data_IF_550181983440
#
_entry.id   IF_550181983440
#
_cell.length_a   1.000
_cell.length_b   1.000
_cell.length_c   1.000
_cell.angle_alpha   90.00
_cell.angle_beta   90.00
_cell.angle_gamma   90.00
#
_symmetry.space_group_name_H-M   'P 1'
#
loop_
_entity.id
_entity.type
_entity.pdbx_description
1 polymer ?
#
# COMPACT_ATOMS: atom_id res chain seq x y z
N UNK A 1 -20.90 -31.35 45.29
CA UNK A 1 -19.10 -30.13 45.23
C UNK A 1 -18.28 -29.83 44.21
N UNK A 2 -18.99 -29.58 43.01
CA UNK A 2 -18.78 -28.45 42.56
C UNK A 2 -17.38 -27.09 42.98
N UNK A 3 -16.91 -26.84 41.83
CA UNK A 3 -16.23 -25.76 41.98
C UNK A 3 -15.19 -25.81 40.87
N UNK A 4 -15.22 -25.94 39.34
CA UNK A 4 -16.00 -24.86 38.79
C UNK A 4 -14.55 -23.42 38.98
N UNK A 5 -14.27 -23.15 38.02
CA UNK A 5 -14.08 -21.82 37.56
C UNK A 5 -12.82 -21.11 38.17
N UNK A 6 -11.56 -21.66 36.99
CA UNK A 6 -10.93 -19.88 36.41
C UNK A 6 -10.17 -20.82 35.41
N UNK A 7 -10.88 -20.48 33.73
CA UNK A 7 -9.68 -20.19 32.87
C UNK A 7 -10.23 -19.11 32.29
N UNK A 8 -9.61 -18.17 32.64
CA UNK A 8 -9.55 -16.91 32.10
C UNK A 8 -9.19 -16.66 30.56
N UNK A 9 -10.07 -16.45 29.85
CA UNK A 9 -9.88 -15.00 28.95
C UNK A 9 -8.92 -15.32 27.88
N UNK A 10 -8.70 -16.69 27.60
CA UNK A 10 -7.79 -16.54 26.10
C UNK A 10 -9.05 -16.71 24.85
N UNK A 11 -9.96 -15.38 24.57
CA UNK A 11 -10.19 -14.80 22.80
C UNK A 11 -9.41 -15.40 21.91
N UNK A 12 -9.28 -16.75 21.79
CA UNK A 12 -8.43 -17.49 21.12
C UNK A 12 -9.69 -17.09 19.82
N UNK A 13 -9.09 -16.54 18.75
CA UNK A 13 -10.03 -15.66 17.57
C UNK A 13 -9.63 -17.29 16.06
N UNK A 14 -9.61 -18.24 16.72
CA UNK A 14 -9.17 -19.66 16.07
C UNK A 14 -10.40 -20.97 16.30
N UNK A 15 -10.89 -21.07 15.48
CA UNK A 15 -11.84 -22.07 15.41
C UNK A 15 -10.92 -23.76 15.83
N UNK A 16 -11.32 -24.41 17.16
CA UNK A 16 -10.50 -25.58 17.33
C UNK A 16 -10.40 -26.73 16.23
N UNK A 17 -9.68 -27.30 15.57
CA UNK A 17 -9.26 -28.47 14.51
C UNK A 17 -10.71 -29.41 14.55
N UNK A 18 -11.19 -29.58 15.81
CA UNK A 18 -12.65 -30.39 15.99
C UNK A 18 -13.34 -29.45 15.16
N UNK A 19 -14.07 -28.34 15.59
CA UNK A 19 -14.79 -27.78 15.04
C UNK A 19 -14.55 -27.27 13.53
N UNK A 20 -13.28 -27.18 13.23
CA UNK A 20 -13.22 -27.13 11.50
C UNK A 20 -13.63 -28.15 11.17
N UNK A 21 -13.54 -29.67 11.50
CA UNK A 21 -13.24 -30.74 10.68
C UNK A 21 -15.16 -31.16 10.89
N UNK A 22 -15.49 -30.92 12.01
CA UNK A 22 -17.33 -30.99 12.02
C UNK A 22 -17.71 -29.87 11.07
N UNK A 23 -17.11 -28.77 10.56
CA UNK A 23 -17.94 -28.15 10.01
C UNK A 23 -17.49 -27.76 8.68
N UNK A 24 -16.59 -28.72 7.78
CA UNK A 24 -15.91 -28.78 6.69
C UNK A 24 -16.68 -30.20 6.50
N UNK A 25 -17.09 -31.30 7.26
CA UNK A 25 -18.06 -32.06 7.04
C UNK A 25 -19.80 -31.82 6.55
N UNK A 26 -20.17 -30.78 7.63
CA UNK A 26 -21.57 -30.14 6.98
C UNK A 26 -21.37 -29.42 6.17
N UNK A 27 -20.41 -28.67 5.95
CA UNK A 27 -20.37 -27.97 4.84
C UNK A 27 -20.49 -28.73 3.51
N UNK A 28 -19.45 -29.95 3.05
CA UNK A 28 -19.62 -30.94 2.23
C UNK A 28 -21.07 -31.54 2.48
N UNK A 29 -21.60 -31.59 3.29
CA UNK A 29 -22.54 -32.39 2.83
C UNK A 29 -24.10 -31.27 2.47
N UNK A 30 -24.09 -29.96 1.69
CA UNK A 30 -24.74 -29.25 1.35
C UNK A 30 -25.32 -29.47 -0.17
N UNK A 31 -26.16 -29.25 -0.06
CA UNK A 31 -26.13 -29.56 -1.88
C UNK A 31 -25.45 -27.92 -2.48
N UNK A 32 -24.46 -28.39 -3.60
CA UNK A 32 -24.53 -27.18 -4.43
C UNK A 32 -25.16 -26.19 -4.79
N UNK A 33 -25.84 -25.37 -4.43
CA UNK A 33 -26.66 -24.60 -4.93
C UNK A 33 -26.52 -23.30 -5.45
N UNK A 34 -26.14 -23.11 -7.00
CA UNK A 34 -25.59 -22.16 -7.36
C UNK A 34 -26.52 -20.76 -6.70
N UNK A 35 -25.29 -19.76 -6.34
CA UNK A 35 -26.13 -18.83 -5.63
C UNK A 35 -27.40 -18.11 -6.68
N UNK A 36 -28.13 -17.51 -6.32
CA UNK A 36 -29.56 -16.70 -7.04
C UNK A 36 -28.50 -15.18 -7.72
N UNK A 37 -28.56 -15.31 -9.10
CA UNK A 37 -28.42 -13.96 -10.04
C UNK A 37 -28.65 -12.66 -9.22
N UNK A 38 -30.07 -12.70 -8.54
CA UNK A 38 -30.59 -11.29 -8.07
C UNK A 38 -29.64 -10.90 -6.97
N UNK A 39 -28.87 -11.96 -5.78
CA UNK A 39 -28.86 -11.92 -5.07
C UNK A 39 -27.59 -10.93 -5.32
N UNK A 40 -26.79 -11.80 -6.01
CA UNK A 40 -25.83 -11.25 -6.99
C UNK A 40 -25.90 -9.17 -6.86
N UNK A 41 -26.89 -9.46 -8.06
CA UNK A 41 -27.12 -8.12 -8.50
C UNK A 41 -27.32 -7.32 -7.31
N UNK A 42 -27.88 -7.49 -6.21
CA UNK A 42 -28.26 -6.81 -4.84
C UNK A 42 -27.30 -6.47 -4.35
N UNK A 43 -26.05 -7.12 -4.31
CA UNK A 43 -24.83 -7.15 -3.57
C UNK A 43 -23.81 -6.19 -3.97
N UNK A 44 -23.85 -6.44 -5.44
CA UNK A 44 -23.34 -5.31 -6.90
C UNK A 44 -23.82 -4.25 -6.32
N UNK A 45 -25.18 -4.07 -6.66
CA UNK A 45 -26.00 -2.92 -6.76
C UNK A 45 -25.21 -1.67 -5.00
N UNK A 46 -25.50 -2.83 -3.94
CA UNK A 46 -25.42 -1.62 -2.72
C UNK A 46 -24.04 -1.52 -2.19
N UNK A 47 -22.66 -2.47 -3.01
CA UNK A 47 -21.51 -2.27 -3.00
C UNK A 47 -21.05 -0.96 -4.35
N UNK A 48 -21.81 -0.65 -5.28
CA UNK A 48 -21.84 0.50 -6.21
C UNK A 48 -22.13 1.63 -5.26
N UNK A 49 -23.54 1.02 -4.80
CA UNK A 49 -24.18 2.76 -3.92
C UNK A 49 -22.85 3.18 -2.84
N UNK A 50 -22.49 1.93 -2.43
CA UNK A 50 -21.40 2.42 -0.92
C UNK A 50 -20.12 2.37 -1.80
N UNK A 51 -20.09 2.78 -2.76
CA UNK A 51 -18.43 3.27 -3.66
C UNK A 51 -17.36 2.06 -3.66
N UNK A 52 -17.75 0.65 -2.93
CA UNK A 52 -16.88 -0.44 -3.00
C UNK A 52 -16.33 -0.23 -4.04
N UNK A 53 -16.74 -0.63 -5.17
CA UNK A 53 -16.73 -0.39 -6.47
C UNK A 53 -16.14 0.78 -7.05
N UNK A 54 -15.14 1.62 -7.10
CA UNK A 54 -15.08 2.65 -7.84
C UNK A 54 -14.35 2.35 -9.11
N UNK A 55 -15.21 2.17 -9.98
CA UNK A 55 -14.77 2.40 -11.19
C UNK A 55 -13.58 2.78 -12.06
N UNK A 56 -11.95 2.15 -11.48
CA UNK A 56 -11.36 2.36 -12.75
C UNK A 56 -11.68 1.26 -13.66
N UNK A 57 -11.95 2.18 -14.52
CA UNK A 57 -12.44 1.53 -15.57
C UNK A 57 -11.24 0.98 -16.81
N UNK A 58 -10.75 -0.41 -16.15
CA UNK A 58 -10.23 -1.68 -17.04
C UNK A 58 -10.67 -1.78 -17.86
N UNK A 59 -10.16 -1.00 -19.43
CA UNK A 59 -10.97 -1.25 -20.61
C UNK A 59 -10.40 -2.82 -20.92
N UNK A 60 -11.36 -3.48 -21.43
CA UNK A 60 -11.54 -5.06 -21.35
C UNK A 60 -10.32 -5.32 -22.17
N UNK A 61 -9.42 -5.96 -21.03
CA UNK A 61 -8.53 -6.81 -21.45
C UNK A 61 -9.54 -8.34 -21.04
N UNK A 62 -9.35 -9.12 -21.89
CA UNK A 62 -9.41 -10.36 -22.26
C UNK A 62 -8.74 -11.32 -21.18
N UNK A 63 -9.48 -11.87 -20.09
CA UNK A 63 -8.53 -12.57 -19.06
C UNK A 63 -9.08 -13.89 -19.03
N UNK A 64 -8.03 -14.76 -19.71
CA UNK A 64 -8.17 -16.31 -19.56
C UNK A 64 -7.58 -16.49 -18.31
N UNK A 65 -8.56 -16.81 -16.99
CA UNK A 65 -8.85 -18.16 -16.55
C UNK A 65 -7.25 -18.40 -15.65
N UNK A 66 -6.95 -18.27 -14.81
CA UNK A 66 -5.94 -18.78 -14.40
C UNK A 66 -5.67 -19.29 -12.51
N UNK A 67 -6.53 -19.61 -12.03
CA UNK A 67 -6.89 -19.92 -10.13
C UNK A 67 -5.45 -19.48 -9.56
N UNK A 68 -5.47 -18.84 -8.56
CA UNK A 68 -4.50 -19.37 -7.19
C UNK A 68 -4.67 -18.22 -6.19
N UNK A 69 -5.46 -17.51 -5.40
CA UNK A 69 -5.02 -16.81 -4.48
C UNK A 69 -4.86 -17.70 -3.06
N UNK A 70 -3.54 -17.54 -3.03
CA UNK A 70 -2.71 -18.12 -1.76
C UNK A 70 -2.37 -16.86 -1.07
N UNK A 71 -3.39 -16.45 -0.11
CA UNK A 71 -2.72 -15.31 1.57
C UNK A 71 -1.83 -15.79 2.01
N UNK A 72 -0.87 -15.28 1.72
CA UNK A 72 0.23 -15.17 2.86
C UNK A 72 0.60 -13.39 3.29
N UNK A 73 -0.10 -13.67 4.60
CA UNK A 73 0.40 -12.36 5.44
C UNK A 73 1.62 -12.28 6.04
N UNK A 74 2.91 -11.89 5.61
CA UNK A 74 3.66 -11.67 6.24
C UNK A 74 4.08 -10.49 6.29
N UNK A 75 3.97 -9.69 7.66
CA UNK A 75 4.00 -8.05 8.38
C UNK A 75 5.56 -8.35 8.44
N UNK A 76 6.66 -8.20 7.44
CA UNK A 76 7.86 -7.33 7.47
C UNK A 76 8.22 -6.27 8.22
N UNK A 77 8.82 -5.89 9.37
CA UNK A 77 9.38 -4.14 9.50
C UNK A 77 10.63 -4.26 8.66
N UNK A 78 11.18 -3.72 7.87
CA UNK A 78 12.49 -3.48 7.50
C UNK A 78 13.01 -2.27 8.08
N UNK A 79 13.46 -2.52 8.77
CA UNK A 79 14.58 -1.10 9.33
C UNK A 79 15.83 -1.59 8.59
N UNK A 80 15.91 0.03 7.87
CA UNK A 80 16.86 0.76 7.09
C UNK A 80 18.15 0.95 7.79
N UNK A 81 19.04 0.92 7.85
CA UNK A 81 20.16 1.69 8.55
C UNK A 81 20.44 2.98 7.41
N UNK A 82 20.18 3.80 8.30
CA UNK A 82 20.35 5.10 7.53
C UNK A 82 22.05 5.53 7.44
N UNK A 83 23.09 5.44 6.36
CA UNK A 83 24.20 5.82 6.18
C UNK A 83 24.07 7.02 5.57
N UNK A 84 24.02 8.22 5.94
CA UNK A 84 24.07 9.51 5.56
C UNK A 84 25.65 9.80 5.95
N UNK A 85 26.05 10.03 4.44
CA UNK A 85 28.27 10.44 4.24
C UNK A 85 27.86 11.75 5.05
N UNK A 86 28.34 12.38 6.41
CA UNK A 86 28.88 13.24 6.68
C UNK A 86 29.91 13.88 5.35
N UNK A 87 29.90 15.25 5.40
CA UNK A 87 29.97 15.78 4.13
C UNK A 87 31.12 16.75 5.18
N UNK A 88 32.75 17.38 4.35
CA UNK A 88 33.40 17.56 5.79
C UNK A 88 33.55 19.70 5.94
N UNK A 89 33.66 19.56 6.75
CA UNK A 89 33.80 20.87 7.17
C UNK A 89 35.06 21.98 6.46
N UNK A 90 34.52 22.78 5.19
CA UNK A 90 34.91 23.96 4.97
C UNK A 90 35.45 25.12 5.76
N UNK A 91 36.13 25.37 6.74
CA UNK A 91 36.62 26.89 7.21
C UNK A 91 37.25 27.70 6.08
N UNK A 92 36.64 28.79 6.16
CA UNK A 92 37.32 29.90 5.00
C UNK A 92 35.97 31.43 5.17
N UNK A 93 36.20 31.61 6.79
CA UNK A 93 36.03 33.35 6.36
C UNK A 93 34.65 34.03 6.13
N UNK A 94 34.61 34.97 7.84
CA UNK A 94 33.23 35.90 7.12
C UNK A 94 34.12 37.28 7.26
N UNK A 95 33.32 38.52 6.34
CA UNK A 95 33.03 38.98 7.29
C UNK A 95 31.65 39.96 6.72
N UNK A 96 31.03 40.49 7.55
CA UNK A 96 30.00 41.37 7.22
C UNK A 96 28.28 41.76 6.55
N UNK A 97 27.38 42.45 7.36
CA UNK A 97 25.64 42.32 6.49
C UNK A 97 25.99 43.76 6.03
N UNK A 98 24.46 43.81 5.65
CA UNK A 98 23.67 44.41 6.22
C UNK A 98 21.85 43.27 5.73
N UNK A 99 21.10 43.27 6.78
CA UNK A 99 19.78 42.91 6.53
C UNK A 99 18.94 42.50 5.46
N UNK A 100 19.35 41.24 4.94
CA UNK A 100 18.41 40.58 3.86
C UNK A 100 17.15 40.24 4.44
N UNK A 101 16.19 40.84 4.31
CA UNK A 101 14.52 40.64 4.65
C UNK A 101 14.55 39.07 4.72
N UNK A 102 14.01 38.30 5.72
CA UNK A 102 13.89 37.44 5.85
C UNK A 102 13.04 37.06 4.86
N UNK A 103 12.94 36.40 3.40
CA UNK A 103 12.18 35.82 2.53
C UNK A 103 12.09 34.52 2.76
N UNK A 104 10.82 34.47 3.84
CA UNK A 104 10.09 33.16 4.05
C UNK A 104 9.55 32.23 2.65
N UNK A 105 10.59 32.43 1.37
CA UNK A 105 10.85 31.66 0.39
C UNK A 105 11.68 30.53 0.48
N UNK A 106 11.66 30.20 1.79
CA UNK A 106 12.83 28.71 1.45
C UNK A 106 11.38 27.56 1.73
N UNK A 107 10.83 26.82 0.66
CA UNK A 107 10.09 25.63 0.84
C UNK A 107 10.17 25.52 1.90
N UNK A 108 8.81 25.05 2.54
CA UNK A 108 8.73 24.23 3.59
C UNK A 108 8.79 22.59 3.33
N UNK A 109 9.70 21.89 4.16
CA UNK A 109 10.14 20.56 3.46
C UNK A 109 8.93 19.81 3.21
N UNK A 110 7.76 20.09 3.74
CA UNK A 110 6.58 19.24 3.09
C UNK A 110 6.27 20.01 1.09
N UNK A 111 6.39 21.10 1.03
CA UNK A 111 6.13 21.42 -0.58
C UNK A 111 7.57 20.58 -1.08
N UNK A 112 8.68 20.50 -0.75
CA UNK A 112 10.11 19.34 -1.36
C UNK A 112 8.92 18.24 -1.60
N UNK A 113 8.89 17.73 -0.57
CA UNK A 113 8.19 16.52 -0.60
C UNK A 113 7.56 15.99 -1.25
N UNK A 114 6.37 16.74 -1.58
CA UNK A 114 5.27 17.22 -3.02
C UNK A 114 5.57 17.26 -3.92
N UNK A 115 6.36 17.89 -4.34
CA UNK A 115 6.98 18.16 -5.42
C UNK A 115 7.95 17.09 -6.09
N UNK A 116 8.52 16.35 -5.24
CA UNK A 116 9.35 15.34 -5.39
C UNK A 116 8.82 14.10 -5.57
N UNK A 117 7.59 13.66 -4.66
CA UNK A 117 6.40 12.86 -5.12
C UNK A 117 5.50 13.04 -6.51
N UNK A 118 5.70 14.05 -7.11
CA UNK A 118 4.61 14.50 -8.21
C UNK A 118 5.93 14.27 -9.44
N UNK A 119 6.76 14.67 -8.98
CA UNK A 119 8.71 14.09 -10.33
C UNK A 119 8.24 12.62 -10.33
N UNK A 120 8.26 12.10 -9.14
CA UNK A 120 8.48 10.47 -9.20
C UNK A 120 7.25 10.08 -10.11
N UNK A 121 5.83 10.62 -9.58
CA UNK A 121 4.36 10.24 -10.58
C UNK A 121 5.24 10.19 -11.97
N UNK A 122 5.50 11.24 -12.64
CA UNK A 122 5.66 11.82 -14.12
C UNK A 122 7.00 10.36 -14.42
N UNK A 123 7.97 10.16 -13.90
CA UNK A 123 8.61 8.94 -13.85
C UNK A 123 8.23 7.83 -14.10
N UNK A 124 7.41 7.64 -13.49
CA UNK A 124 6.68 6.34 -13.47
C UNK A 124 5.70 6.24 -14.51
N UNK A 125 4.91 7.08 -15.11
CA UNK A 125 4.51 7.09 -16.57
C UNK A 125 5.09 7.35 -17.53
N UNK A 126 6.44 7.97 -17.73
CA UNK A 126 7.38 7.72 -18.75
C UNK A 126 7.54 6.65 -19.04
N UNK A 127 8.26 5.90 -17.83
CA UNK A 127 8.57 4.29 -18.02
C UNK A 127 7.25 3.72 -19.14
N UNK A 128 8.13 2.95 -19.93
CA UNK A 128 7.94 1.93 -21.11
C UNK A 128 6.41 0.79 -20.15
N UNK A 129 5.54 0.63 -21.09
CA UNK A 129 4.38 -0.57 -20.46
C UNK A 129 4.66 -1.92 -19.89
N UNK A 130 3.51 -2.00 -19.04
CA UNK A 130 4.18 -3.57 -18.47
C UNK A 130 4.61 -4.30 -19.43
N UNK A 131 5.74 -5.23 -18.66
CA UNK A 131 5.78 -6.55 -19.62
C UNK A 131 4.23 -7.69 -19.85
N UNK A 132 4.84 -8.30 -20.87
CA UNK A 132 3.69 -9.45 -20.93
C UNK A 132 3.55 -10.88 -20.86
N UNK A 133 4.46 -10.77 -19.44
CA UNK A 133 4.62 -11.58 -18.61
C UNK A 133 5.77 -11.17 -17.82
N UNK A 134 5.09 -10.98 -16.63
CA UNK A 134 5.78 -10.78 -14.84
C UNK A 134 5.63 -11.86 -14.25
N UNK A 135 6.53 -12.41 -13.68
CA UNK A 135 7.06 -13.32 -12.25
C UNK A 135 5.83 -12.99 -11.20
N UNK A 136 5.36 -14.22 -10.87
CA UNK A 136 4.01 -13.93 -9.82
C UNK A 136 4.33 -13.00 -9.16
N UNK A 137 5.59 -13.34 -8.08
CA UNK A 137 6.38 -12.79 -7.19
C UNK A 137 6.53 -11.15 -7.14
N UNK A 138 7.09 -10.46 -8.49
CA UNK A 138 7.18 -9.34 -8.54
C UNK A 138 6.18 -8.49 -8.74
N UNK A 139 5.04 -9.25 -9.29
CA UNK A 139 3.90 -8.15 -9.28
C UNK A 139 3.16 -8.32 -7.64
N UNK A 140 3.11 -9.11 -7.04
CA UNK A 140 2.46 -9.18 -5.40
C UNK A 140 3.37 -7.88 -4.99
N UNK A 141 4.65 -7.48 -5.41
CA UNK A 141 5.46 -6.87 -4.41
C UNK A 141 5.03 -5.40 -5.34
N UNK A 142 4.68 -5.49 -6.35
CA UNK A 142 4.00 -4.58 -6.92
C UNK A 142 2.85 -3.89 -6.22
N UNK A 143 1.84 -4.76 -6.42
CA UNK A 143 0.45 -5.03 -5.90
C UNK A 143 0.63 -4.19 -4.31
N UNK A 144 1.65 -4.61 -3.43
CA UNK A 144 1.87 -4.38 -2.21
C UNK A 144 1.98 -3.33 -2.00
N UNK A 145 3.13 -3.17 -2.94
CA UNK A 145 3.64 -0.86 -3.02
C UNK A 145 2.74 -0.36 -3.37
N UNK A 146 2.15 -0.62 -3.99
CA UNK A 146 0.83 0.43 -4.30
C UNK A 146 -0.64 0.60 -3.56
N UNK A 147 -0.77 -0.81 -2.85
CA UNK A 147 -2.09 -0.56 -2.00
C UNK A 147 -1.24 0.00 -0.84
N UNK A 148 -0.29 0.04 -0.29
CA UNK A 148 0.36 1.09 1.07
C UNK A 148 0.60 2.25 0.59
N UNK A 149 0.95 2.73 -0.78
CA UNK A 149 0.56 3.70 -0.85
C UNK A 149 -0.93 4.92 -1.25
N UNK A 150 -2.01 3.83 -1.59
CA UNK A 150 -3.14 3.84 -1.43
C UNK A 150 -3.66 4.25 -0.24
N UNK A 151 -3.13 3.54 0.80
CA UNK A 151 -3.48 3.67 2.52
C UNK A 151 -3.06 5.11 2.92
N UNK A 152 -1.73 5.68 2.68
CA UNK A 152 -1.42 6.75 2.89
C UNK A 152 -1.97 8.12 1.83
N UNK A 153 -2.01 7.60 0.43
CA UNK A 153 -2.57 8.83 -0.10
C UNK A 153 -4.65 8.84 0.28
N UNK A 154 -4.90 8.24 1.07
CA UNK A 154 -6.14 8.22 1.36
C UNK A 154 -6.15 8.53 2.90
N UNK A 155 -5.27 8.53 3.63
CA UNK A 155 -4.45 9.38 4.81
C UNK A 155 -4.48 10.86 4.74
N UNK A 156 -3.66 10.78 3.69
CA UNK A 156 -3.32 12.34 3.79
C UNK A 156 -4.50 13.40 2.47
N UNK A 157 -5.04 12.97 2.25
CA UNK A 157 -6.51 13.73 1.66
C UNK A 157 -7.85 13.05 2.35
N UNK A 158 -8.13 12.85 3.21
CA UNK A 158 -9.21 12.40 3.54
C UNK A 158 -10.13 13.13 4.88
N UNK A 159 -10.66 13.90 4.42
CA UNK A 159 -10.86 15.08 5.71
C UNK A 159 -11.31 14.41 6.94
N UNK A 160 -11.56 13.34 7.33
CA UNK A 160 -12.23 13.05 8.42
C UNK A 160 -10.77 12.34 9.39
N UNK A 161 -9.75 12.51 8.89
CA UNK A 161 -8.67 12.25 9.48
C UNK A 161 -7.74 13.76 9.16
N UNK A 162 -7.90 14.32 10.75
CA UNK A 162 -6.77 15.76 11.08
C UNK A 162 -5.77 15.55 11.40
N UNK A 163 -4.72 15.31 10.31
CA UNK A 163 -3.07 15.70 10.99
C UNK A 163 -2.81 16.35 11.47
N UNK A 164 -1.96 16.85 11.91
CA UNK A 164 -0.79 17.40 12.75
C UNK A 164 0.32 17.69 11.19
N UNK A 165 0.47 19.11 11.06
CA UNK A 165 1.99 19.38 10.38
C UNK A 165 2.37 18.32 10.62
N UNK A 166 3.56 17.58 11.62
CA UNK A 166 4.49 16.98 11.70
C UNK A 166 3.63 15.37 10.76
N UNK A 167 2.87 15.00 11.49
CA UNK A 167 2.38 13.86 10.73
C UNK A 167 2.19 13.71 9.26
N UNK A 168 1.41 14.84 8.89
CA UNK A 168 1.78 15.34 7.48
C UNK A 168 3.04 15.22 6.44
N UNK A 169 4.12 15.32 7.21
CA UNK A 169 5.36 15.33 6.90
C UNK A 169 5.95 14.10 6.97
N UNK A 170 5.67 13.15 8.00
CA UNK A 170 6.00 11.92 7.91
C UNK A 170 5.33 11.23 6.81
N UNK A 171 4.09 11.00 6.65
CA UNK A 171 3.23 10.63 5.42
C UNK A 171 3.90 10.80 4.41
N UNK A 172 4.28 12.25 3.65
CA UNK A 172 4.86 12.39 2.40
C UNK A 172 5.76 11.88 2.60
N UNK A 173 6.58 11.49 3.42
CA UNK A 173 8.45 10.98 3.15
C UNK A 173 7.57 10.01 3.55
N UNK A 174 6.73 9.09 3.47
CA UNK A 174 6.76 7.51 3.42
C UNK A 174 6.37 7.40 2.40
N UNK A 175 5.39 8.21 1.65
CA UNK A 175 5.13 8.06 0.36
C UNK A 175 6.01 8.28 -0.69
N UNK A 176 7.09 9.21 -0.17
CA UNK A 176 8.10 9.13 -1.65
C UNK A 176 9.29 8.28 -1.69
N UNK A 177 9.33 7.82 -0.11
CA UNK A 177 9.95 6.60 0.21
C UNK A 177 9.47 4.87 -0.52
N UNK A 178 8.52 4.98 -0.58
CA UNK A 178 7.06 3.89 -1.39
C UNK A 178 7.08 3.71 -2.75
N UNK A 179 6.97 5.61 -3.56
CA UNK A 179 6.91 5.37 -4.69
C UNK A 179 8.26 5.23 -5.32
N UNK A 180 9.37 5.27 -4.54
CA UNK A 180 10.55 5.46 -5.13
C UNK A 180 11.52 3.79 -5.09
N UNK A 181 10.38 2.91 -4.18
CA UNK A 181 10.96 1.80 -4.55
C UNK A 181 9.98 1.12 -5.63
N UNK A 182 9.03 1.41 -5.65
CA UNK A 182 8.10 1.59 -7.14
C UNK A 182 9.05 1.36 -8.40
N UNK A 183 9.23 3.24 -8.18
CA UNK A 183 9.86 3.01 -9.40
C UNK A 183 11.66 2.40 -9.54
N UNK A 184 12.10 1.69 -8.97
CA UNK A 184 13.59 1.29 -9.01
C UNK A 184 12.78 -0.10 -9.43
N UNK A 185 11.88 -0.53 -9.24
CA UNK A 185 11.39 -2.16 -9.02
C UNK A 185 10.94 -2.19 -10.84
N UNK A 186 10.07 -1.25 -10.95
CA UNK A 186 9.70 -0.74 -12.77
C UNK A 186 10.74 -0.62 -13.73
N UNK A 187 11.75 0.42 -12.90
CA UNK A 187 12.56 0.36 -13.51
C UNK A 187 13.66 -0.55 -14.16
N UNK A 188 13.73 -1.94 -12.78
CA UNK A 188 14.59 -3.09 -13.37
C UNK A 188 14.05 -3.73 -13.70
N UNK A 189 12.53 -4.03 -14.01
CA UNK A 189 11.18 -4.65 -15.14
C UNK A 189 11.96 -4.49 -16.40
N UNK A 190 11.72 -3.48 -16.58
CA UNK A 190 12.04 -2.27 -17.78
C UNK A 190 13.17 -3.14 -18.54
N UNK A 191 14.33 -2.90 -17.63
CA UNK A 191 15.81 -2.99 -18.03
C UNK A 191 15.32 -4.16 -18.65
N UNK A 192 15.00 -5.68 -17.87
CA UNK A 192 15.17 -6.89 -17.89
C UNK A 192 14.49 -6.97 -19.61
N UNK A 193 13.47 -5.86 -20.19
CA UNK A 193 12.85 -6.71 -21.16
C UNK A 193 14.00 -5.79 -22.31
N UNK A 194 15.17 -5.21 -22.46
CA UNK A 194 15.93 -4.63 -23.31
C UNK A 194 17.38 -5.64 -23.78
N UNK A 195 16.87 -6.16 -23.15
CA UNK A 195 18.12 -7.75 -23.27
C UNK A 195 17.16 -9.27 -23.67
#
# INVERSE_FOLDING_TARGET
MNDDEQQDGKVNIGLSMEQRELLQTKFRALSDTPPSREVWQRIDAQARAEGLFQGRYFETVKWLSGTGIAAAVVLAVLNFPTDSPLSPPIEGSFPDTPDVVVDNSVPSNLNVLQAQSQQIERDLRALPGQPRLVRASTAATIVELEDRIAIIDYRLNHPAVRLSRMETEIYWRERVSLMNSLLNLRRAQAQRMAF
#
